data_IF_246229855978
#
_entry.id   IF_246229855978
#
_cell.length_a   1.000
_cell.length_b   1.000
_cell.length_c   1.000
_cell.angle_alpha   90.00
_cell.angle_beta   90.00
_cell.angle_gamma   90.00
#
_symmetry.space_group_name_H-M   'P 1'
#
loop_
_entity.id
_entity.type
_entity.pdbx_description
1 polymer ?
#
# COMPACT_ATOMS: atom_id res chain seq x y z
N UNK A 1 15.38 17.24 19.64
CA UNK A 1 14.19 18.06 17.85
C UNK A 1 13.81 19.26 18.00
N UNK A 2 14.11 19.56 17.21
CA UNK A 2 13.73 20.98 17.04
C UNK A 2 12.40 21.43 16.14
N UNK A 3 11.69 22.16 17.19
CA UNK A 3 10.66 22.22 16.71
C UNK A 3 10.67 23.61 16.35
N UNK A 4 10.27 22.83 14.30
CA UNK A 4 9.99 24.09 13.20
C UNK A 4 8.60 24.60 12.74
N UNK A 5 8.36 25.43 13.36
CA UNK A 5 6.89 26.23 12.59
C UNK A 5 6.84 26.05 11.60
N UNK A 6 6.04 25.33 10.47
CA UNK A 6 6.03 25.19 9.14
C UNK A 6 5.16 26.34 9.39
N UNK A 7 5.21 26.51 7.89
CA UNK A 7 4.54 27.94 7.24
C UNK A 7 3.05 27.07 6.68
N UNK A 8 1.77 27.69 7.29
CA UNK A 8 -0.03 27.07 6.96
C UNK A 8 0.56 26.87 5.11
N UNK A 9 1.09 27.38 4.31
CA UNK A 9 0.88 26.43 3.00
C UNK A 9 1.43 25.05 3.11
N UNK A 10 2.53 24.59 4.49
CA UNK A 10 2.97 23.29 3.95
C UNK A 10 1.99 22.21 4.37
N UNK A 11 1.10 23.02 5.55
CA UNK A 11 -0.22 21.81 5.93
C UNK A 11 -1.41 21.14 5.09
N UNK A 12 -1.61 21.70 3.82
CA UNK A 12 -1.94 21.59 2.84
C UNK A 12 -1.33 20.33 1.37
N UNK A 13 0.02 20.47 1.78
CA UNK A 13 1.25 19.54 0.66
C UNK A 13 1.39 17.90 1.21
N UNK A 14 0.45 17.32 0.09
CA UNK A 14 0.62 15.81 0.26
C UNK A 14 1.40 15.40 -0.86
N UNK A 15 2.48 14.29 -0.39
CA UNK A 15 2.76 13.47 -1.57
C UNK A 15 4.22 13.50 -1.11
N UNK A 16 5.63 13.57 -2.46
CA UNK A 16 6.51 13.61 -2.68
C UNK A 16 6.67 14.81 -3.58
N UNK A 17 8.43 15.81 -2.73
CA UNK A 17 8.76 16.69 -3.84
C UNK A 17 10.26 16.49 -3.50
N UNK A 18 11.08 16.41 -4.51
CA UNK A 18 12.68 16.07 -4.91
C UNK A 18 12.78 15.17 -3.89
N UNK A 19 13.73 15.10 -2.84
CA UNK A 19 14.33 14.29 -2.07
C UNK A 19 13.62 14.18 -0.84
N UNK A 20 11.98 14.84 -0.90
CA UNK A 20 11.36 15.20 0.92
C UNK A 20 10.13 14.59 0.24
N UNK A 21 9.41 14.02 1.59
CA UNK A 21 8.01 13.58 1.30
C UNK A 21 7.38 14.06 2.54
N UNK A 22 6.14 14.54 2.41
CA UNK A 22 5.06 15.46 2.93
C UNK A 22 4.08 14.38 3.16
N UNK A 23 3.33 14.09 4.79
CA UNK A 23 2.35 13.24 5.24
C UNK A 23 2.42 13.64 6.46
N UNK A 24 0.94 13.47 6.60
CA UNK A 24 0.14 13.84 7.96
C UNK A 24 0.88 12.48 8.81
N UNK A 25 1.24 12.36 9.60
CA UNK A 25 1.42 11.14 10.90
C UNK A 25 1.11 12.18 12.38
N UNK A 26 0.22 11.17 13.12
CA UNK A 26 -0.17 11.42 14.24
C UNK A 26 -0.95 13.09 14.70
N UNK A 27 -1.74 13.21 13.67
CA UNK A 27 -2.23 14.45 13.63
C UNK A 27 -1.58 15.76 12.94
N UNK A 28 -0.03 15.51 12.38
CA UNK A 28 0.46 16.74 12.36
C UNK A 28 1.42 16.54 10.95
N UNK A 29 1.44 17.33 10.03
CA UNK A 29 2.04 17.92 9.06
C UNK A 29 3.92 17.19 9.22
N UNK A 30 3.96 16.21 8.65
CA UNK A 30 5.45 15.39 8.87
C UNK A 30 6.17 15.68 7.57
N UNK A 31 7.53 16.50 7.84
CA UNK A 31 8.31 16.22 6.43
C UNK A 31 9.51 15.21 6.52
N UNK A 32 10.12 14.37 5.99
CA UNK A 32 10.49 13.06 6.17
C UNK A 32 11.61 13.37 4.44
N UNK A 33 12.92 13.07 4.78
CA UNK A 33 13.77 13.06 3.79
C UNK A 33 13.85 11.37 3.17
N UNK A 34 13.62 11.71 2.25
CA UNK A 34 13.50 10.15 1.58
C UNK A 34 14.75 9.53 2.26
N UNK A 35 14.88 8.15 1.90
CA UNK A 35 16.02 7.12 2.44
C UNK A 35 17.04 7.24 1.17
N UNK A 36 18.24 6.97 0.65
CA UNK A 36 18.71 6.64 -0.31
C UNK A 36 18.80 4.94 -0.11
N UNK A 37 18.10 4.70 -1.15
CA UNK A 37 18.01 3.15 -1.61
C UNK A 37 19.27 2.88 -2.97
N UNK A 38 20.34 3.83 -3.27
CA UNK A 38 21.02 3.28 -4.31
C UNK A 38 21.77 2.17 -4.30
N UNK A 39 22.50 2.08 -2.72
CA UNK A 39 23.43 1.23 -2.27
C UNK A 39 22.94 -0.03 -1.45
N UNK A 40 21.59 0.37 -1.77
CA UNK A 40 20.82 -0.89 -0.87
C UNK A 40 20.71 -2.62 -1.28
N UNK A 41 21.59 -2.82 -1.04
CA UNK A 41 21.26 -4.54 -1.10
C UNK A 41 20.41 -5.45 0.02
N UNK A 42 19.64 -5.98 -1.13
CA UNK A 42 18.74 -6.54 -0.19
C UNK A 42 18.73 -8.46 0.06
N UNK A 43 18.73 -8.91 0.97
CA UNK A 43 18.47 -10.20 1.49
C UNK A 43 17.61 -10.99 0.56
N UNK A 44 17.95 -12.28 0.51
CA UNK A 44 17.36 -13.26 -0.40
C UNK A 44 15.66 -13.27 -0.04
N UNK A 45 15.76 -13.16 1.65
CA UNK A 45 14.27 -13.30 2.16
C UNK A 45 13.52 -12.01 1.68
N UNK A 46 13.83 -10.76 1.83
CA UNK A 46 13.26 -9.54 1.18
C UNK A 46 13.21 -9.06 0.02
N UNK A 47 14.30 -10.06 -1.22
CA UNK A 47 13.49 -10.13 -2.35
C UNK A 47 12.79 -11.39 -2.76
N UNK A 48 12.54 -12.67 -2.12
CA UNK A 48 11.33 -13.26 -2.08
C UNK A 48 10.06 -12.44 -1.62
N UNK A 49 10.15 -12.22 -0.69
CA UNK A 49 9.01 -11.14 -0.36
C UNK A 49 8.16 -10.04 -1.12
N UNK A 50 9.30 -9.36 -1.75
CA UNK A 50 9.10 -8.58 -2.94
C UNK A 50 8.37 -9.56 -3.92
N UNK A 51 9.08 -10.15 -4.43
CA UNK A 51 8.52 -11.18 -5.24
C UNK A 51 7.03 -11.89 -5.71
N UNK A 52 6.69 -12.02 -4.13
CA UNK A 52 5.47 -12.98 -3.62
C UNK A 52 4.50 -11.24 -3.31
N UNK A 53 4.96 -10.47 -3.44
CA UNK A 53 3.86 -9.19 -3.28
C UNK A 53 3.82 -8.71 -4.56
N UNK A 54 4.51 -8.59 -5.32
CA UNK A 54 3.98 -8.47 -7.39
C UNK A 54 3.39 -9.38 -7.22
N UNK A 55 3.60 -10.55 -7.32
CA UNK A 55 2.29 -11.73 -7.58
C UNK A 55 0.86 -11.34 -6.61
N UNK A 56 1.06 -10.71 -5.15
CA UNK A 56 -0.34 -10.89 -4.65
C UNK A 56 -1.14 -9.52 -5.53
N UNK A 57 0.04 -8.40 -5.75
CA UNK A 57 -0.74 -7.07 -6.92
C UNK A 57 -1.06 -7.53 -7.69
N UNK A 58 -0.57 -8.27 -8.75
CA UNK A 58 -1.25 -9.14 -9.87
C UNK A 58 -2.46 -9.75 -9.58
N UNK A 59 -2.65 -10.63 -9.03
CA UNK A 59 -3.61 -11.27 -8.29
C UNK A 59 -4.93 -10.50 -8.44
N UNK A 60 -4.84 -9.84 -7.32
CA UNK A 60 -5.72 -8.60 -6.83
C UNK A 60 -6.56 -7.94 -7.86
N UNK A 61 -5.36 -7.33 -8.95
CA UNK A 61 -5.90 -6.55 -10.00
C UNK A 61 -6.70 -7.44 -11.00
N UNK A 62 -6.31 -8.74 -11.44
CA UNK A 62 -7.04 -9.51 -11.68
C UNK A 62 -8.42 -10.06 -11.33
N UNK A 63 -8.41 -10.10 -9.78
CA UNK A 63 -9.62 -10.70 -9.21
C UNK A 63 -10.94 -9.54 -9.13
N UNK A 64 -9.90 -8.38 -9.23
CA UNK A 64 -11.07 -7.19 -9.24
C UNK A 64 -11.60 -6.74 -10.65
N UNK A 65 -10.61 -7.21 -11.98
CA UNK A 65 -11.35 -6.87 -13.33
C UNK A 65 -12.78 -7.99 -13.56
N UNK A 66 -12.32 -9.19 -13.02
CA UNK A 66 -13.72 -9.89 -12.96
C UNK A 66 -14.94 -9.55 -12.24
N UNK A 67 -15.82 -8.71 -13.11
CA UNK A 67 -17.26 -8.68 -12.48
C UNK A 67 -18.04 -9.44 -11.02
N UNK A 68 -17.77 -10.89 -11.15
CA UNK A 68 -18.24 -11.53 -10.21
C UNK A 68 -17.45 -11.64 -8.95
N UNK A 69 -16.14 -11.64 -9.16
CA UNK A 69 -15.34 -12.12 -7.98
C UNK A 69 -15.08 -10.34 -7.23
N UNK A 70 -15.47 -9.78 -7.95
CA UNK A 70 -15.12 -8.14 -7.74
C UNK A 70 -16.41 -8.10 -6.31
N UNK A 71 -17.80 -8.26 -7.17
CA UNK A 71 -18.61 -7.94 -6.20
C UNK A 71 -18.51 -8.71 -5.06
N UNK A 72 -18.25 -9.75 -4.78
CA UNK A 72 -17.90 -11.03 -3.69
C UNK A 72 -16.40 -9.99 -2.42
N UNK A 73 -15.45 -9.65 -3.34
CA UNK A 73 -14.69 -8.56 -2.40
C UNK A 73 -15.32 -7.25 -2.08
N UNK A 74 -15.94 -7.06 -2.84
CA UNK A 74 -16.86 -5.75 -2.44
C UNK A 74 -17.65 -5.52 -0.87
N UNK A 75 -18.34 -6.88 -0.96
CA UNK A 75 -19.30 -6.96 0.18
C UNK A 75 -18.29 -7.42 1.57
N UNK A 76 -17.45 -8.27 1.26
CA UNK A 76 -16.91 -8.84 2.37
C UNK A 76 -15.67 -7.88 2.85
N UNK A 77 -15.29 -6.46 2.00
CA UNK A 77 -14.62 -5.69 2.29
C UNK A 77 -15.02 -4.75 3.13
N UNK A 78 -16.59 -4.48 2.50
CA UNK A 78 -17.68 -3.75 2.98
C UNK A 78 -17.65 -3.69 5.12
N UNK A 79 -18.06 -4.94 4.80
CA UNK A 79 -17.86 -5.92 6.37
C UNK A 79 -16.72 -5.98 7.26
N UNK A 80 -15.53 -5.23 6.72
CA UNK A 80 -14.55 -5.55 7.34
C UNK A 80 -13.92 -3.91 7.42
N UNK A 81 -14.57 -3.33 6.95
CA UNK A 81 -14.39 -1.72 6.93
C UNK A 81 -12.66 -1.53 5.81
N UNK A 82 -12.67 -2.40 4.98
CA UNK A 82 -11.42 -2.47 4.23
C UNK A 82 -11.57 -1.88 3.14
N UNK A 83 -10.69 -2.27 1.82
CA UNK A 83 -10.78 -1.47 0.56
C UNK A 83 -10.82 -3.09 0.01
N UNK A 84 -11.60 -3.42 -1.43
CA UNK A 84 -11.50 -5.00 -1.87
C UNK A 84 -10.39 -4.87 -2.45
N UNK A 85 -9.64 -3.83 -2.60
CA UNK A 85 -8.04 -4.50 -3.27
C UNK A 85 -7.24 -5.03 -1.76
N UNK A 86 -7.10 -4.03 -0.57
CA UNK A 86 -6.26 -4.56 0.25
C UNK A 86 -7.05 -6.08 0.68
N UNK A 87 -7.93 -6.32 0.86
CA UNK A 87 -8.78 -7.20 1.15
C UNK A 87 -7.84 -8.56 -0.09
N UNK A 88 -8.51 -8.30 -1.57
CA UNK A 88 -8.14 -9.38 -2.18
C UNK A 88 -6.59 -10.11 -2.24
N UNK A 89 -5.97 -9.06 -1.84
CA UNK A 89 -4.13 -8.76 -1.53
C UNK A 89 -4.09 -9.37 -0.25
N UNK A 90 -4.68 -9.29 0.67
CA UNK A 90 -3.98 -10.24 2.27
C UNK A 90 -4.71 -11.70 1.33
N UNK A 91 -5.44 -11.98 0.78
CA UNK A 91 -6.28 -13.27 0.70
C UNK A 91 -5.27 -14.58 -0.23
N UNK A 92 -4.79 -13.26 -1.06
CA UNK A 92 -3.28 -13.98 -1.63
C UNK A 92 -2.38 -14.94 -0.71
N UNK A 93 -1.81 -13.79 0.39
CA UNK A 93 -1.14 -14.23 1.00
C UNK A 93 -1.62 -15.45 2.23
N UNK A 94 -2.70 -15.69 2.51
CA UNK A 94 -4.02 -16.48 3.03
C UNK A 94 -3.78 -17.85 2.24
N UNK A 95 -4.02 -17.99 1.03
CA UNK A 95 -3.79 -18.96 -0.03
C UNK A 95 -5.28 -18.91 -0.06
N UNK A 96 -6.45 -18.32 0.15
CA UNK A 96 -7.53 -18.11 -0.53
C UNK A 96 -7.82 -17.56 -1.51
N UNK A 97 -8.07 -18.24 -2.60
CA UNK A 97 -8.02 -17.82 -4.79
C UNK A 97 -9.41 -17.43 -4.90
N UNK A 98 -10.05 -16.63 -5.00
CA UNK A 98 -11.64 -16.09 -5.19
C UNK A 98 -11.50 -16.48 -7.12
N UNK A 99 -10.57 -16.14 -7.56
CA UNK A 99 -10.76 -16.29 -8.87
C UNK A 99 -10.26 -17.67 -9.47
N UNK A 100 -9.87 -18.37 -8.88
CA UNK A 100 -10.00 -20.16 -9.72
C UNK A 100 -10.73 -20.68 -8.86
N UNK A 101 -11.91 -20.49 -8.14
CA UNK A 101 -13.09 -20.96 -7.13
C UNK A 101 -14.49 -21.30 -7.73
N UNK A 102 -14.16 -20.81 -9.06
CA UNK A 102 -15.41 -21.24 -10.25
C UNK A 102 -15.16 -21.78 -11.41
#
# INVERSE_FOLDING_TARGET
>A
MAKIHLNPIINKLHGSIANFTFRYMYGRQTLIKKPDMSNVQWSEAQQAHRRRFKRAVAYARSALADPEVRARYEADAAAQGKRPFDLAVSDYFKGRDLLNEG
#
